data_IF_138123069452
#
_entry.id   IF_138123069452
#
_cell.length_a   1.000
_cell.length_b   1.000
_cell.length_c   1.000
_cell.angle_alpha   90.00
_cell.angle_beta   90.00
_cell.angle_gamma   90.00
#
_symmetry.space_group_name_H-M   'P 1'
#
loop_
_entity.id
_entity.type
_entity.pdbx_description
1 polymer ?
#
# COMPACT_ATOMS: atom_id res chain seq x y z
N UNK A 1 -4.78 28.11 32.51
CA UNK A 1 -4.96 28.79 31.24
C UNK A 1 -4.80 27.52 30.23
N UNK A 2 -5.97 27.01 29.28
CA UNK A 2 -5.93 26.36 28.33
C UNK A 2 -5.07 27.03 27.11
N UNK A 3 -4.05 26.27 26.61
CA UNK A 3 -3.50 26.58 25.50
C UNK A 3 -4.38 26.62 24.36
N UNK A 4 -4.89 27.15 23.56
CA UNK A 4 -5.75 27.54 22.21
C UNK A 4 -4.95 27.28 20.90
N UNK A 5 -5.62 25.43 20.79
CA UNK A 5 -4.86 24.65 19.48
C UNK A 5 -5.36 25.98 18.29
N UNK A 6 -4.12 26.08 18.05
CA UNK A 6 -4.48 26.83 16.26
C UNK A 6 -4.48 26.04 15.35
N UNK A 7 -5.97 25.80 14.70
CA UNK A 7 -6.09 25.24 13.52
C UNK A 7 -5.54 25.24 12.12
N UNK A 8 -4.35 24.50 11.71
CA UNK A 8 -3.63 24.92 10.65
C UNK A 8 -4.38 24.86 9.23
N UNK A 9 -4.52 25.52 9.04
CA UNK A 9 -5.41 25.46 7.39
C UNK A 9 -4.77 24.92 6.14
N UNK A 10 -4.87 23.55 5.92
CA UNK A 10 -4.42 22.83 4.83
C UNK A 10 -5.24 23.79 3.80
N UNK A 11 -4.54 25.14 2.50
CA UNK A 11 -4.63 25.01 1.85
C UNK A 11 -4.62 24.15 0.82
N UNK A 12 -5.88 24.04 0.48
CA UNK A 12 -5.90 22.78 -0.82
C UNK A 12 -4.90 22.85 -2.06
N UNK A 13 -3.96 22.21 -1.89
CA UNK A 13 -3.04 22.37 -3.45
C UNK A 13 -3.60 21.77 -4.46
N UNK A 14 -3.27 22.84 -5.73
CA UNK A 14 -3.98 22.69 -7.21
C UNK A 14 -3.60 21.41 -7.37
N UNK A 15 -4.57 20.37 -8.06
CA UNK A 15 -4.36 19.16 -8.63
C UNK A 15 -3.20 19.08 -9.45
N UNK A 16 -2.22 18.55 -8.83
CA UNK A 16 -1.03 18.23 -9.63
C UNK A 16 -0.72 17.28 -10.88
N UNK A 17 -1.75 16.98 -11.14
CA UNK A 17 -1.79 15.78 -12.48
C UNK A 17 -3.14 16.64 -13.43
N UNK A 18 -2.77 16.95 -14.67
CA UNK A 18 -3.62 17.76 -15.57
C UNK A 18 -3.76 16.59 -16.83
N UNK A 19 -4.94 15.75 -16.22
CA UNK A 19 -5.90 15.10 -17.23
C UNK A 19 -5.48 14.45 -18.34
N UNK A 20 -4.18 13.93 -18.85
CA UNK A 20 -3.88 13.61 -20.39
C UNK A 20 -3.14 12.00 -19.83
N UNK A 21 -3.08 11.92 -18.78
CA UNK A 21 -2.22 10.48 -18.60
C UNK A 21 -3.25 9.18 -17.79
N UNK A 22 -4.48 9.21 -17.21
CA UNK A 22 -5.40 8.90 -16.19
C UNK A 22 -5.72 7.14 -16.90
N UNK A 23 -5.21 7.07 -18.54
CA UNK A 23 -6.39 5.86 -18.93
C UNK A 23 -5.32 4.74 -19.24
N UNK A 24 -4.04 4.62 -18.67
CA UNK A 24 -3.14 3.63 -18.80
C UNK A 24 -2.47 2.99 -18.07
N UNK A 25 -2.77 2.87 -16.51
CA UNK A 25 -1.96 2.62 -15.36
C UNK A 25 -2.51 1.47 -14.35
N UNK A 26 -3.62 0.77 -14.91
CA UNK A 26 -4.43 -0.04 -14.24
C UNK A 26 -3.71 -0.98 -14.48
N UNK A 27 -2.89 -1.42 -15.01
CA UNK A 27 -1.87 -2.84 -14.84
C UNK A 27 -0.31 -2.31 -14.67
N UNK A 28 -0.27 -1.53 -13.01
CA UNK A 28 0.64 -1.52 -12.27
C UNK A 28 1.03 -3.29 -11.87
N UNK A 29 2.33 -4.07 -12.82
CA UNK A 29 2.47 -5.75 -12.34
C UNK A 29 2.35 -5.59 -11.22
N UNK A 30 1.37 -6.49 -10.90
CA UNK A 30 1.27 -6.53 -9.23
C UNK A 30 1.84 -8.27 -9.32
N UNK A 31 3.09 -8.71 -8.62
CA UNK A 31 3.40 -9.54 -8.05
C UNK A 31 3.22 -9.96 -6.80
N UNK A 32 2.40 -11.61 -6.60
CA UNK A 32 2.46 -12.19 -5.58
C UNK A 32 3.64 -13.07 -5.28
N UNK A 33 4.10 -13.26 -3.98
CA UNK A 33 5.01 -14.34 -3.50
C UNK A 33 4.64 -14.39 -2.12
N UNK A 34 5.25 -15.51 -1.43
CA UNK A 34 5.06 -16.27 -0.69
C UNK A 34 7.12 -16.29 -0.26
N UNK A 35 7.16 -15.63 1.34
CA UNK A 35 8.55 -15.64 1.09
C UNK A 35 8.67 -16.19 2.81
N UNK A 36 9.32 -16.93 2.66
CA UNK A 36 9.86 -18.04 4.27
C UNK A 36 10.71 -16.80 4.93
N UNK A 37 10.09 -16.92 6.30
CA UNK A 37 11.04 -16.45 7.28
C UNK A 37 11.37 -17.44 8.27
N UNK A 38 12.13 -16.94 9.62
CA UNK A 38 12.56 -17.74 10.79
C UNK A 38 10.87 -17.85 11.38
N UNK A 39 9.89 -17.42 11.01
CA UNK A 39 8.40 -17.52 12.26
C UNK A 39 7.30 -18.12 11.43
N UNK A 40 7.89 -18.42 9.86
CA UNK A 40 6.73 -18.70 9.09
C UNK A 40 6.88 -18.24 7.56
N UNK A 41 5.83 -18.38 6.88
CA UNK A 41 5.77 -17.68 5.55
C UNK A 41 4.76 -16.94 5.39
N UNK A 42 5.41 -15.58 5.19
CA UNK A 42 4.34 -14.10 4.71
C UNK A 42 4.34 -14.11 3.24
N UNK A 43 2.85 -14.03 3.15
CA UNK A 43 2.16 -13.49 1.69
C UNK A 43 2.73 -12.17 1.50
N UNK A 44 3.16 -11.76 0.04
CA UNK A 44 3.39 -10.20 0.02
C UNK A 44 2.62 -10.01 -1.25
N UNK A 45 2.37 -8.73 -1.50
CA UNK A 45 1.73 -8.30 -2.97
C UNK A 45 3.07 -6.94 -3.31
N UNK A 46 3.50 -7.03 -4.76
CA UNK A 46 4.49 -5.95 -5.04
C UNK A 46 3.87 -5.53 -6.32
N UNK A 47 3.83 -4.24 -5.95
CA UNK A 47 2.90 -3.17 -6.69
C UNK A 47 4.62 -2.31 -7.83
N UNK A 48 4.18 -2.69 -8.70
CA UNK A 48 5.59 -0.89 -9.42
C UNK A 48 6.99 -1.79 -9.14
N UNK A 49 7.87 -1.36 -10.66
CA UNK A 49 9.03 -1.86 -10.32
C UNK A 49 10.01 -0.59 -9.43
N UNK A 50 10.98 -1.84 -8.77
CA UNK A 50 12.03 -0.97 -7.92
C UNK A 50 12.76 -0.02 -9.11
N UNK A 51 13.13 1.10 -8.96
CA UNK A 51 13.74 1.87 -9.92
C UNK A 51 14.90 2.44 -9.24
N UNK A 52 16.17 2.04 -9.64
CA UNK A 52 17.41 2.38 -9.17
C UNK A 52 17.29 1.78 -7.19
N UNK A 53 18.44 3.05 -6.67
CA UNK A 53 18.12 3.12 -5.48
C UNK A 53 17.08 3.60 -4.51
N UNK A 54 15.70 4.00 -5.39
CA UNK A 54 14.52 4.13 -4.53
C UNK A 54 14.46 3.40 -3.58
N UNK A 55 13.37 3.86 -1.99
CA UNK A 55 13.28 3.04 -1.31
C UNK A 55 12.05 2.39 -1.91
N UNK A 56 11.39 1.20 -1.01
CA UNK A 56 10.27 0.77 -0.95
C UNK A 56 9.14 1.02 -0.24
N UNK A 57 7.98 1.64 -0.44
CA UNK A 57 7.18 2.17 0.71
C UNK A 57 6.26 0.51 0.78
N UNK A 58 6.63 0.38 2.33
CA UNK A 58 5.96 -1.22 2.84
C UNK A 58 5.07 -0.68 3.66
N UNK A 59 3.85 -1.92 3.39
CA UNK A 59 2.65 -1.66 3.95
C UNK A 59 2.26 -2.60 5.18
N UNK A 60 1.76 -2.74 6.31
CA UNK A 60 1.29 -3.53 6.91
C UNK A 60 0.33 -3.47 7.47
N UNK A 61 -0.84 -4.58 7.52
CA UNK A 61 -2.62 -3.99 7.71
C UNK A 61 -3.18 -4.12 9.15
N UNK A 62 -3.90 -3.93 9.55
CA UNK A 62 -4.28 -3.58 10.97
C UNK A 62 -5.58 -4.67 10.99
N UNK A 63 -5.75 -5.08 12.50
CA UNK A 63 -6.35 -6.35 12.63
C UNK A 63 -7.56 -6.81 12.00
N UNK A 64 -8.08 -7.94 11.44
CA UNK A 64 -9.14 -8.24 10.51
C UNK A 64 -9.62 -7.69 9.40
N UNK A 65 -8.16 -7.22 8.96
CA UNK A 65 -8.30 -6.79 7.50
C UNK A 65 -7.10 -7.14 6.90
N UNK A 66 -6.84 -6.97 5.39
CA UNK A 66 -5.68 -7.84 4.65
C UNK A 66 -4.92 -6.54 4.06
N UNK A 67 -4.18 -6.49 3.25
CA UNK A 67 -3.84 -5.20 2.41
C UNK A 67 -4.81 -4.95 1.28
N UNK A 68 -5.56 -5.49 1.10
CA UNK A 68 -6.53 -4.92 -0.12
C UNK A 68 -7.86 -4.20 0.82
N UNK A 69 -7.85 -4.32 1.79
CA UNK A 69 -9.03 -4.04 2.71
C UNK A 69 -8.75 -2.80 3.09
N UNK A 70 -7.47 -2.91 3.54
CA UNK A 70 -6.65 -1.84 3.96
C UNK A 70 -6.47 -0.82 3.39
N UNK A 71 -5.20 -0.69 2.45
CA UNK A 71 -4.45 0.27 1.33
C UNK A 71 -4.79 0.14 0.21
N UNK A 72 -6.20 -0.61 -0.59
CA UNK A 72 -6.47 -0.47 -2.18
C UNK A 72 -6.80 1.16 -1.83
N UNK A 73 -7.81 1.12 -1.23
CA UNK A 73 -8.55 2.82 -1.28
C UNK A 73 -7.65 3.77 -1.46
N UNK A 74 -6.38 3.55 -0.44
CA UNK A 74 -5.58 4.98 -0.73
C UNK A 74 -4.61 4.56 -1.53
N UNK A 75 -3.47 3.51 -2.31
CA UNK A 75 -2.94 3.52 -3.20
C UNK A 75 -3.58 3.39 -4.91
N UNK A 76 -4.93 3.15 -4.71
CA UNK A 76 -5.55 3.63 -6.13
C UNK A 76 -5.90 4.52 -6.50
N UNK A 77 -5.92 5.57 -5.22
CA UNK A 77 -6.33 7.00 -5.23
C UNK A 77 -5.80 7.91 -6.27
N UNK A 78 -6.18 8.83 -6.93
CA UNK A 78 -5.51 9.26 -7.69
C UNK A 78 -4.05 10.22 -7.69
N UNK A 79 -4.15 11.14 -6.74
CA UNK A 79 -3.37 11.81 -5.93
C UNK A 79 -2.38 10.48 -5.46
N UNK A 80 -2.51 9.56 -5.52
CA UNK A 80 -1.41 8.58 -5.01
C UNK A 80 -0.72 7.87 -5.69
N UNK A 81 -1.57 7.92 -7.12
CA UNK A 81 -0.37 7.75 -8.35
C UNK A 81 1.11 8.63 -8.56
N UNK A 82 1.10 9.57 -8.00
CA UNK A 82 2.24 10.67 -7.68
C UNK A 82 3.22 9.89 -7.31
N UNK A 83 2.97 9.30 -6.47
CA UNK A 83 3.47 8.51 -5.67
C UNK A 83 3.89 7.34 -5.58
N UNK A 84 2.98 6.75 -6.59
CA UNK A 84 3.65 4.77 -7.12
C UNK A 84 3.84 5.03 -7.96
N UNK A 85 3.96 5.97 -8.86
CA UNK A 85 5.11 5.76 -10.42
C UNK A 85 6.48 6.24 -10.26
N UNK A 86 6.86 6.85 -8.61
CA UNK A 86 8.24 6.55 -7.96
C UNK A 86 8.60 5.95 -7.39
N UNK A 87 7.99 5.26 -6.50
CA UNK A 87 8.26 4.20 -5.40
C UNK A 87 7.43 3.31 -6.10
N UNK A 88 8.25 1.75 -5.39
CA UNK A 88 7.70 0.31 -5.31
C UNK A 88 6.87 0.32 -4.36
N UNK A 89 5.90 -0.66 -4.28
CA UNK A 89 4.78 -0.56 -2.99
C UNK A 89 4.98 -2.13 -2.71
N UNK A 90 5.72 -2.83 -1.56
CA UNK A 90 5.21 -3.91 -1.12
C UNK A 90 4.46 -3.91 0.30
N UNK A 91 3.16 -4.47 -0.58
CA UNK A 91 1.91 -4.85 0.92
C UNK A 91 2.36 -6.44 1.56
N UNK A 92 2.77 -6.65 3.05
CA UNK A 92 2.76 -7.58 3.84
C UNK A 92 1.29 -8.05 3.96
N UNK A 93 1.17 -9.20 4.01
CA UNK A 93 -0.58 -9.17 4.26
C UNK A 93 0.38 -10.34 5.87
N UNK A 94 -0.23 -10.16 7.30
CA UNK A 94 0.12 -10.75 8.07
C UNK A 94 -0.15 -12.43 8.42
N UNK A 95 0.47 -12.96 8.96
CA UNK A 95 -0.21 -14.93 8.41
C UNK A 95 -1.34 -15.16 9.01
N UNK A 96 -2.01 -15.90 7.85
CA UNK A 96 -2.97 -16.43 7.54
C UNK A 96 -3.94 -15.45 7.16
N UNK A 97 -3.97 -13.97 6.80
CA UNK A 97 -4.74 -12.89 6.95
C UNK A 97 -4.63 -12.90 5.21
N UNK A 98 -3.86 -13.12 4.42
CA UNK A 98 -4.30 -13.31 2.95
C UNK A 98 -5.24 -13.78 2.48
N UNK A 99 -5.99 -13.40 1.47
CA UNK A 99 -7.45 -13.62 0.42
C UNK A 99 -7.13 -15.63 0.60
N UNK A 100 -7.88 -16.04 1.03
CA UNK A 100 -8.19 -17.27 0.73
C UNK A 100 -6.95 -18.24 1.84
N UNK A 101 -6.14 -17.39 2.29
CA UNK A 101 -5.69 -18.45 3.43
C UNK A 101 -6.43 -19.60 4.32
N UNK A 102 -5.25 -20.31 4.04
CA UNK A 102 -5.81 -21.85 5.29
C UNK A 102 -5.79 -21.58 6.49
N UNK A 103 -7.14 -22.17 7.12
CA UNK A 103 -6.67 -21.85 8.95
C UNK A 103 -5.85 -22.95 9.34
N UNK A 104 -5.31 -22.13 10.41
CA UNK A 104 -4.03 -22.92 10.77
C UNK A 104 -4.83 -23.96 11.61
N UNK A 105 -3.89 -25.14 11.66
CA UNK A 105 -4.16 -26.28 12.59
C UNK A 105 -4.45 -25.75 14.27
N UNK A 106 -5.24 -26.85 14.91
CA UNK A 106 -5.85 -26.67 16.31
C UNK A 106 -4.74 -27.06 16.95
N UNK A 107 -4.74 -26.32 17.71
CA UNK A 107 -3.57 -26.62 18.59
C UNK A 107 -3.99 -27.50 19.54
#
# INVERSE_FOLDING_TARGET
MMEELHDVQLTEIKPLLTGQNARNLQDFESQEHDVETAHGVLHVTMRGVAKGNRPTILTYHDVGLNHKSCFNSLFNYEDMQEVTQHFSVLHVDAPGQQENAPGFPAG
#
